data_IF_723480604263
#
_entry.id   IF_723480604263
#
_cell.length_a   1.000
_cell.length_b   1.000
_cell.length_c   1.000
_cell.angle_alpha   90.00
_cell.angle_beta   90.00
_cell.angle_gamma   90.00
#
_symmetry.space_group_name_H-M   'P 1'
#
loop_
_entity.id
_entity.type
_entity.pdbx_description
1 polymer ?
#
# COMPACT_ATOMS: atom_id res chain seq x y z
N UNK A 1 7.86 -47.52 9.41
CA UNK A 1 7.85 -45.95 9.26
C UNK A 1 6.69 -45.08 9.43
N UNK A 2 6.44 -44.39 10.13
CA UNK A 2 4.99 -43.81 10.89
C UNK A 2 4.70 -42.49 10.05
N UNK A 3 4.32 -42.53 9.16
CA UNK A 3 3.74 -41.06 8.91
C UNK A 3 2.81 -39.87 9.97
N UNK A 4 3.89 -39.08 10.68
CA UNK A 4 3.09 -38.76 11.83
C UNK A 4 2.02 -37.82 11.29
N UNK A 5 0.96 -37.90 12.31
CA UNK A 5 -0.62 -36.91 11.71
C UNK A 5 -0.76 -36.20 10.77
N UNK A 6 -1.05 -36.54 9.53
CA UNK A 6 -1.74 -35.70 8.31
C UNK A 6 -3.03 -35.44 8.95
N UNK A 7 -2.14 -34.11 9.36
CA UNK A 7 -3.61 -32.96 9.65
C UNK A 7 -4.65 -33.03 8.80
N UNK A 8 -5.79 -33.72 9.23
CA UNK A 8 -6.89 -34.21 8.51
C UNK A 8 -7.63 -32.73 8.30
N UNK A 9 -7.59 -32.67 6.78
CA UNK A 9 -8.18 -31.39 5.90
C UNK A 9 -9.70 -31.39 5.80
N UNK A 10 -10.39 -32.11 6.28
CA UNK A 10 -11.58 -32.53 6.30
C UNK A 10 -11.65 -31.42 7.70
N UNK A 11 -11.45 -31.58 9.21
CA UNK A 11 -10.84 -30.66 10.27
C UNK A 11 -10.71 -29.58 9.86
N UNK A 12 -9.75 -29.04 9.30
CA UNK A 12 -9.37 -27.66 8.70
C UNK A 12 -10.82 -26.95 8.28
N UNK A 13 -11.27 -28.06 7.18
CA UNK A 13 -12.75 -27.53 6.37
C UNK A 13 -13.89 -27.06 7.09
N UNK A 14 -14.11 -27.60 8.27
CA UNK A 14 -15.33 -27.74 8.98
C UNK A 14 -15.18 -25.94 9.48
N UNK A 15 -13.67 -25.82 10.05
CA UNK A 15 -13.26 -24.83 11.46
C UNK A 15 -13.42 -23.88 10.03
N UNK A 16 -13.23 -23.67 9.16
CA UNK A 16 -13.30 -22.83 7.68
C UNK A 16 -14.64 -22.30 7.28
N UNK A 17 -15.49 -22.84 7.51
CA UNK A 17 -17.10 -22.96 7.26
C UNK A 17 -17.86 -22.90 7.80
N UNK A 18 -19.02 -21.43 7.65
CA UNK A 18 -20.02 -21.35 8.27
C UNK A 18 -20.60 -22.80 8.74
N UNK A 19 -21.09 -23.14 9.98
CA UNK A 19 -21.83 -22.07 11.57
C UNK A 19 -20.02 -21.50 11.62
N UNK A 20 -18.95 -22.52 12.00
CA UNK A 20 -17.88 -22.26 12.50
C UNK A 20 -16.61 -21.42 11.81
N UNK A 21 -17.01 -20.94 11.30
CA UNK A 21 -16.16 -19.81 10.54
C UNK A 21 -15.01 -19.17 11.69
N UNK A 22 -14.45 -19.84 12.14
CA UNK A 22 -13.10 -19.44 13.21
C UNK A 22 -11.95 -19.02 12.56
N UNK A 23 -11.47 -19.54 11.14
CA UNK A 23 -9.93 -19.34 10.70
C UNK A 23 -10.19 -18.09 9.79
N UNK A 24 -11.72 -17.64 9.10
CA UNK A 24 -11.64 -16.91 8.58
C UNK A 24 -12.24 -15.67 9.15
N UNK A 25 -12.60 -16.20 10.29
CA UNK A 25 -12.71 -14.40 11.55
C UNK A 25 -11.95 -13.98 11.94
N UNK A 26 -10.99 -14.95 12.58
CA UNK A 26 -9.74 -14.96 13.13
C UNK A 26 -8.63 -14.08 12.25
N UNK A 27 -8.45 -14.74 10.67
CA UNK A 27 -7.87 -13.92 9.56
C UNK A 27 -8.18 -12.43 9.60
N UNK A 28 -9.93 -12.24 9.29
CA UNK A 28 -10.49 -10.92 9.54
C UNK A 28 -9.94 -9.91 10.58
N UNK A 29 -10.34 -10.51 11.18
CA UNK A 29 -9.35 -9.60 13.07
C UNK A 29 -8.09 -9.35 12.79
N UNK A 30 -6.84 -10.84 12.77
CA UNK A 30 -5.99 -10.01 12.04
C UNK A 30 -5.52 -9.22 11.88
N UNK A 31 -6.64 -9.06 10.06
CA UNK A 31 -5.85 -8.44 9.11
C UNK A 31 -6.08 -6.51 9.42
N UNK A 32 -7.50 -6.57 10.59
CA UNK A 32 -7.95 -5.23 10.83
C UNK A 32 -6.46 -4.50 12.42
N UNK A 33 -6.26 -5.80 12.80
CA UNK A 33 -5.43 -5.19 14.08
C UNK A 33 -4.20 -5.04 13.52
N UNK A 34 -3.71 -5.93 12.66
CA UNK A 34 -2.26 -5.41 11.68
C UNK A 34 -2.42 -4.37 10.96
N UNK A 35 -3.09 -3.80 10.17
CA UNK A 35 -3.95 -2.73 9.53
C UNK A 35 -3.43 -1.66 10.70
N UNK A 36 -4.01 -1.47 11.93
CA UNK A 36 -3.91 -0.57 12.81
C UNK A 36 -2.74 -0.22 13.00
N UNK A 37 -2.52 -1.51 13.28
CA UNK A 37 -0.94 -1.41 14.50
C UNK A 37 0.18 -1.04 13.44
N UNK A 38 0.47 -0.91 12.24
CA UNK A 38 1.06 -0.71 11.25
C UNK A 38 0.93 0.34 10.57
N UNK A 39 -0.12 1.26 10.76
CA UNK A 39 -0.28 2.83 10.15
C UNK A 39 -0.60 3.65 11.62
N UNK A 40 -0.55 3.08 12.85
CA UNK A 40 0.04 3.78 14.30
C UNK A 40 1.68 3.93 14.24
N UNK A 41 2.74 2.45 14.01
CA UNK A 41 3.36 2.55 14.30
C UNK A 41 4.19 3.50 13.31
N UNK A 42 3.71 3.20 11.80
CA UNK A 42 4.58 4.62 10.82
C UNK A 42 4.32 5.60 10.95
N UNK A 43 3.20 5.73 11.43
CA UNK A 43 2.85 7.83 11.66
C UNK A 43 3.72 7.80 12.69
N UNK A 44 3.95 7.14 13.69
CA UNK A 44 4.60 7.75 15.30
C UNK A 44 5.94 8.01 14.76
N UNK A 45 6.69 6.61 14.24
CA UNK A 45 7.64 6.89 13.45
C UNK A 45 7.85 8.30 12.87
N UNK A 46 7.52 8.36 11.70
CA UNK A 46 7.09 9.90 11.24
C UNK A 46 7.20 10.92 11.91
N UNK A 47 6.01 10.91 12.57
CA UNK A 47 6.09 12.45 13.53
C UNK A 47 7.39 12.16 14.60
N UNK A 48 7.90 11.68 15.17
CA UNK A 48 8.99 11.37 15.93
C UNK A 48 9.80 12.12 15.26
N UNK A 49 10.62 11.70 13.55
CA UNK A 49 11.29 12.24 12.48
C UNK A 49 11.30 13.49 12.53
N UNK A 50 9.73 13.80 12.21
CA UNK A 50 9.39 15.08 11.80
C UNK A 50 9.39 16.18 12.84
N UNK A 51 9.17 15.59 14.35
CA UNK A 51 9.45 16.34 15.85
C UNK A 51 11.08 16.73 15.39
N UNK A 52 11.79 15.80 15.14
CA UNK A 52 13.58 16.19 15.97
C UNK A 52 13.85 16.95 14.06
N UNK A 53 13.36 16.94 13.16
CA UNK A 53 13.81 17.95 12.30
C UNK A 53 13.45 19.06 12.86
N UNK A 54 12.49 19.20 13.40
CA UNK A 54 11.94 20.67 14.20
C UNK A 54 12.54 20.95 15.25
N UNK A 55 13.00 20.62 15.74
CA UNK A 55 13.99 21.00 16.91
C UNK A 55 15.38 21.28 16.43
N UNK A 56 15.88 20.49 15.90
CA UNK A 56 17.28 20.88 14.39
C UNK A 56 17.00 22.15 13.91
N UNK A 57 15.79 22.42 13.57
CA UNK A 57 15.63 23.98 12.89
C UNK A 57 15.75 25.14 13.67
N UNK A 58 15.35 25.08 15.42
CA UNK A 58 15.25 25.76 16.05
C UNK A 58 16.48 26.13 16.55
N UNK A 59 17.45 24.96 17.21
CA UNK A 59 18.76 24.83 17.10
C UNK A 59 19.95 25.69 16.16
N UNK A 60 19.75 25.74 15.22
CA UNK A 60 20.50 25.89 13.70
C UNK A 60 20.39 27.51 13.62
N UNK A 61 19.19 28.04 13.84
CA UNK A 61 18.52 29.22 13.95
C UNK A 61 19.33 30.55 15.35
N UNK A 62 19.86 29.26 16.28
CA UNK A 62 19.78 30.03 17.29
C UNK A 62 21.61 30.69 16.78
N UNK A 63 21.89 29.27 16.81
CA UNK A 63 23.43 29.62 16.75
C UNK A 63 23.89 30.31 15.38
N UNK A 64 22.95 30.78 14.40
CA UNK A 64 23.77 31.39 12.90
C UNK A 64 23.15 32.82 13.34
N UNK A 65 22.47 32.93 14.19
CA UNK A 65 22.18 34.72 14.80
C UNK A 65 23.78 35.08 15.83
N UNK A 66 24.49 34.18 16.35
CA UNK A 66 25.43 34.28 17.07
C UNK A 66 26.74 34.52 15.98
N UNK A 67 26.53 33.48 15.32
CA UNK A 67 28.07 33.79 14.03
C UNK A 67 27.60 34.87 13.29
N UNK A 68 27.08 35.30 12.77
CA UNK A 68 26.23 36.30 11.81
C UNK A 68 26.81 37.47 12.34
N UNK A 69 26.93 38.31 13.70
CA UNK A 69 27.21 38.90 14.05
C UNK A 69 29.08 38.56 13.91
N UNK A 70 29.74 37.80 14.31
CA UNK A 70 31.38 37.71 14.07
C UNK A 70 31.55 37.67 12.88
N UNK A 71 31.10 36.89 11.96
CA UNK A 71 31.41 36.68 9.56
C UNK A 71 31.11 37.55 9.29
N UNK A 72 30.75 38.86 9.17
CA UNK A 72 29.56 39.84 8.59
C UNK A 72 31.20 40.22 7.60
N UNK A 73 32.73 39.60 7.89
CA UNK A 73 33.70 40.54 7.20
C UNK A 73 34.45 39.77 6.25
N UNK A 74 34.23 38.21 5.63
CA UNK A 74 35.22 37.85 4.93
C UNK A 74 34.67 36.46 4.37
N UNK A 75 33.65 35.62 4.02
CA UNK A 75 32.89 34.63 2.68
C UNK A 75 32.46 34.97 2.15
N UNK A 76 33.06 34.57 1.09
CA UNK A 76 32.73 35.32 0.15
C UNK A 76 31.19 34.71 -0.51
N UNK A 77 30.28 35.45 -1.62
CA UNK A 77 29.10 35.03 -2.39
C UNK A 77 28.97 33.73 -2.41
N UNK A 78 29.39 32.86 -2.54
CA UNK A 78 29.31 31.48 -3.28
C UNK A 78 28.95 30.54 -1.80
N UNK A 79 29.43 30.87 -0.65
CA UNK A 79 28.30 29.73 0.37
C UNK A 79 27.24 30.22 0.62
N UNK A 80 26.56 31.52 0.16
CA UNK A 80 25.38 32.02 0.82
C UNK A 80 25.04 31.56 -0.51
N UNK A 81 25.16 31.01 -1.36
CA UNK A 81 24.02 30.66 -2.78
C UNK A 81 24.27 29.23 -2.65
N UNK A 82 24.82 28.56 -1.50
CA UNK A 82 24.84 27.39 -1.30
C UNK A 82 23.92 26.94 -0.16
N UNK A 83 24.00 27.73 0.58
CA UNK A 83 23.60 28.00 1.91
C UNK A 83 21.31 27.91 1.57
N UNK A 84 21.34 29.05 0.79
CA UNK A 84 20.17 29.58 -0.03
C UNK A 84 19.38 28.34 -0.68
N UNK A 85 20.23 27.65 -1.45
CA UNK A 85 19.44 26.47 -2.64
C UNK A 85 19.58 25.09 -1.09
N UNK A 86 19.97 24.85 -0.29
CA UNK A 86 19.90 23.82 0.47
C UNK A 86 18.28 24.25 1.19
N UNK A 87 18.27 25.40 1.93
CA UNK A 87 16.97 26.06 2.65
C UNK A 87 15.90 25.72 1.92
N UNK A 88 16.07 26.47 0.33
CA UNK A 88 15.03 26.23 -0.82
C UNK A 88 14.54 24.73 -0.45
N UNK A 89 15.45 23.55 -0.94
CA UNK A 89 14.97 22.13 -1.12
C UNK A 89 14.36 21.80 0.31
N UNK A 90 15.26 21.97 1.25
CA UNK A 90 14.57 21.44 2.38
C UNK A 90 13.35 21.97 2.55
N UNK A 91 12.84 23.68 2.44
CA UNK A 91 11.23 23.94 2.48
C UNK A 91 10.38 23.26 1.46
N UNK A 92 10.83 22.83 0.61
CA UNK A 92 10.11 21.98 -0.68
C UNK A 92 10.03 20.63 -0.46
N UNK A 93 10.66 20.10 0.32
CA UNK A 93 10.73 18.93 1.48
C UNK A 93 9.38 18.77 2.16
N UNK A 94 9.52 19.72 2.95
CA UNK A 94 8.46 20.01 4.24
C UNK A 94 7.36 20.21 3.98
N UNK A 95 7.16 20.92 2.61
CA UNK A 95 6.08 20.90 1.59
C UNK A 95 4.86 20.04 1.17
N UNK A 96 6.00 18.73 0.69
CA UNK A 96 5.64 18.02 0.45
C UNK A 96 5.36 16.42 1.63
N UNK A 97 6.22 16.84 2.46
CA UNK A 97 5.69 15.73 3.22
C UNK A 97 4.37 16.18 4.03
N UNK A 98 3.52 17.74 3.99
CA UNK A 98 2.63 18.19 4.36
C UNK A 98 1.50 17.47 3.32
N UNK A 99 1.88 17.51 2.17
CA UNK A 99 0.77 17.53 1.30
C UNK A 99 0.38 15.82 1.35
N UNK A 100 1.21 15.01 1.23
CA UNK A 100 1.03 13.84 1.16
C UNK A 100 1.22 13.28 2.76
N UNK A 101 1.19 13.63 3.87
CA UNK A 101 0.34 13.76 4.86
C UNK A 101 -1.05 13.56 5.01
N UNK A 102 -1.46 14.80 3.85
CA UNK A 102 -2.57 15.18 3.68
C UNK A 102 -3.36 13.85 3.30
N UNK A 103 -2.63 13.41 2.27
CA UNK A 103 -3.30 12.64 1.21
C UNK A 103 -3.56 11.55 1.85
N UNK A 104 -2.49 10.78 2.98
CA UNK A 104 -2.68 9.37 3.77
C UNK A 104 -3.81 9.89 4.53
N UNK A 105 -3.73 10.48 5.05
CA UNK A 105 -5.32 10.97 6.14
C UNK A 105 -6.62 10.83 5.07
N UNK A 106 -6.67 11.52 4.43
CA UNK A 106 -7.79 11.37 3.25
C UNK A 106 -7.91 9.86 2.41
N UNK A 107 -6.86 9.16 2.29
CA UNK A 107 -6.88 7.86 2.14
C UNK A 107 -7.44 7.14 3.15
N UNK A 108 -7.08 7.05 4.43
CA UNK A 108 -7.00 6.62 5.70
C UNK A 108 -8.90 6.68 5.82
N UNK A 109 -9.26 7.80 5.92
CA UNK A 109 -10.64 8.23 5.98
C UNK A 109 -11.48 7.48 5.24
N UNK A 110 -11.34 7.47 3.72
CA UNK A 110 -12.04 6.88 2.98
C UNK A 110 -12.45 5.33 2.95
N UNK A 111 -11.14 4.76 3.17
CA UNK A 111 -11.08 3.19 3.06
C UNK A 111 -11.99 3.03 4.65
N UNK A 112 -11.77 3.91 5.25
CA UNK A 112 -12.46 3.31 6.93
C UNK A 112 -13.53 3.61 6.86
N UNK A 113 -14.72 4.99 6.28
CA UNK A 113 -15.34 4.44 5.93
C UNK A 113 -16.27 3.61 4.60
N UNK A 114 -15.58 3.55 3.68
CA UNK A 114 -16.28 2.27 3.27
C UNK A 114 -15.96 0.85 3.28
N UNK A 115 -15.09 0.41 4.63
CA UNK A 115 -14.84 -0.68 5.57
C UNK A 115 -15.56 -1.00 6.59
N UNK A 116 -16.21 0.05 7.45
CA UNK A 116 -16.90 0.25 8.41
C UNK A 116 -18.83 -0.14 7.47
N UNK A 117 -18.75 0.76 6.19
CA UNK A 117 -19.79 0.62 5.81
C UNK A 117 -20.53 -0.41 5.28
N UNK A 118 -19.64 -1.25 4.68
CA UNK A 118 -19.31 -3.04 4.36
C UNK A 118 -19.83 -3.47 5.55
N UNK A 119 -18.98 -3.58 6.44
CA UNK A 119 -19.53 -4.43 7.85
C UNK A 119 -20.43 -4.27 8.56
N UNK A 120 -20.87 -3.11 8.24
CA UNK A 120 -22.81 -2.55 9.09
C UNK A 120 -23.52 -2.98 7.98
N UNK A 121 -23.32 -3.24 6.18
CA UNK A 121 -24.71 -3.29 5.64
C UNK A 121 -24.07 -5.71 5.56
N UNK A 122 -23.07 -5.60 5.89
CA UNK A 122 -22.99 -7.69 6.48
C UNK A 122 -23.44 -7.85 7.45
N UNK A 123 -23.83 -6.94 8.29
CA UNK A 123 -24.58 -7.68 9.80
C UNK A 123 -25.70 -7.13 9.47
N UNK A 124 -26.08 -5.97 9.05
CA UNK A 124 -27.57 -5.63 8.94
C UNK A 124 -28.26 -6.64 8.49
N UNK A 125 -27.78 -7.14 7.16
CA UNK A 125 -28.58 -8.68 6.52
C UNK A 125 -28.46 -10.01 6.93
N UNK A 126 -27.36 -9.73 7.86
CA UNK A 126 -26.75 -11.37 8.16
C UNK A 126 -28.34 -11.26 9.97
N UNK A 127 -28.49 -9.71 10.55
CA UNK A 127 -29.81 -9.92 11.36
C UNK A 127 -30.81 -9.82 11.03
N UNK A 128 -31.33 -9.62 9.45
CA UNK A 128 -32.39 -9.30 9.07
C UNK A 128 -33.40 -8.19 9.42
N UNK A 129 -31.94 -7.26 9.86
CA UNK A 129 -33.15 -5.92 10.97
C UNK A 129 -32.58 -4.88 9.13
N UNK A 130 -33.93 -4.22 8.95
CA UNK A 130 -33.28 -3.16 7.86
C UNK A 130 -33.33 -1.73 8.33
N UNK A 131 -33.32 -1.32 9.90
CA UNK A 131 -32.81 -0.80 10.47
C UNK A 131 -32.08 -1.12 11.85
N UNK A 132 -30.70 -0.62 12.07
CA UNK A 132 -29.85 -1.38 13.48
C UNK A 132 -30.15 -0.10 14.10
N UNK A 133 -30.34 -0.35 15.91
CA UNK A 133 -30.34 0.70 16.70
C UNK A 133 -28.97 0.10 17.30
N UNK A 134 -27.92 1.07 17.48
CA UNK A 134 -26.57 0.77 18.19
C UNK A 134 -26.83 -0.20 19.55
N UNK A 135 -27.86 0.05 20.36
CA UNK A 135 -28.26 -0.61 21.41
C UNK A 135 -28.97 -2.09 21.29
N UNK A 136 -28.93 -2.90 20.10
CA UNK A 136 -28.62 -3.89 19.89
C UNK A 136 -28.33 -4.86 19.47
N UNK A 137 -26.55 -3.99 19.48
CA UNK A 137 -25.40 -4.59 18.65
C UNK A 137 -24.81 -4.93 20.37
N UNK A 138 -25.18 -6.24 20.48
CA UNK A 138 -23.75 -7.07 21.32
C UNK A 138 -22.71 -7.66 20.97
N UNK A 139 -21.66 -8.36 22.03
CA UNK A 139 -20.58 -8.94 21.72
C UNK A 139 -21.36 -10.09 21.35
N UNK A 140 -21.69 -10.98 21.57
CA UNK A 140 -22.60 -12.32 21.52
C UNK A 140 -23.24 -12.55 19.68
N UNK A 141 -23.95 -11.06 19.86
CA UNK A 141 -24.06 -10.93 18.01
C UNK A 141 -23.36 -10.80 17.38
N UNK A 142 -22.44 -10.22 17.52
CA UNK A 142 -20.98 -9.37 16.20
C UNK A 142 -20.70 -10.93 16.23
N UNK A 143 -20.10 -11.58 17.66
CA UNK A 143 -19.11 -12.73 17.62
C UNK A 143 -19.67 -14.00 16.32
N UNK A 144 -21.14 -14.03 16.91
CA UNK A 144 -21.96 -14.51 16.32
C UNK A 144 -22.18 -14.39 14.74
N UNK A 145 -22.32 -13.28 14.51
CA UNK A 145 -22.17 -12.90 12.86
C UNK A 145 -20.40 -13.21 12.11
N UNK A 146 -19.90 -12.84 13.16
CA UNK A 146 -18.70 -12.90 12.49
C UNK A 146 -17.87 -14.21 12.38
N UNK A 147 -18.46 -15.07 13.24
CA UNK A 147 -18.54 -16.72 12.74
C UNK A 147 -20.00 -17.57 11.84
N UNK A 148 -20.84 -16.54 11.62
CA UNK A 148 -21.71 -17.15 10.37
C UNK A 148 -21.57 -17.30 9.27
N UNK A 149 -20.89 -16.23 9.23
CA UNK A 149 -20.46 -15.30 7.92
C UNK A 149 -19.32 -15.55 7.34
N UNK A 150 -19.12 -15.44 6.20
CA UNK A 150 -18.25 -15.82 5.56
C UNK A 150 -17.42 -14.55 4.98
N UNK A 151 -17.10 -13.81 5.75
CA UNK A 151 -17.24 -12.04 5.69
C UNK A 151 -15.83 -12.05 4.20
N UNK A 152 -14.54 -12.70 4.54
CA UNK A 152 -13.66 -12.69 3.59
C UNK A 152 -13.96 -13.28 2.56
N UNK A 153 -14.78 -14.15 2.77
CA UNK A 153 -15.12 -15.11 1.18
C UNK A 153 -15.88 -14.11 0.14
N UNK A 154 -16.80 -13.48 1.27
CA UNK A 154 -17.96 -12.60 0.10
C UNK A 154 -17.38 -11.19 0.21
N UNK A 155 -16.22 -10.88 0.65
CA UNK A 155 -15.80 -9.63 0.11
C UNK A 155 -15.14 -9.63 -0.63
N UNK A 156 -14.16 -11.02 -1.04
CA UNK A 156 -13.47 -11.37 -2.22
C UNK A 156 -14.21 -11.15 -3.23
N UNK A 157 -15.59 -12.01 -3.62
CA UNK A 157 -16.43 -12.13 -4.29
C UNK A 157 -17.05 -11.05 -4.78
N UNK A 158 -17.21 -10.13 -4.13
CA UNK A 158 -17.79 -8.99 -4.26
C UNK A 158 -17.01 -7.68 -5.17
N UNK A 159 -15.35 -8.01 -5.21
CA UNK A 159 -14.92 -6.97 -5.56
C UNK A 159 -14.53 -7.57 -7.31
N UNK A 160 -15.10 -8.84 -7.28
CA UNK A 160 -15.04 -9.17 -8.99
C UNK A 160 -17.16 -10.07 -9.18
N UNK A 161 -17.41 -9.30 -8.55
CA UNK A 161 -18.89 -9.30 -8.59
C UNK A 161 -19.39 -9.42 -10.33
N UNK A 162 -18.93 -8.23 -10.40
CA UNK A 162 -19.58 -8.55 -12.39
C UNK A 162 -18.51 -7.74 -12.89
N UNK A 163 -18.16 -7.22 -13.86
CA UNK A 163 -17.94 -6.80 -15.21
C UNK A 163 -16.86 -5.32 -14.81
N UNK A 164 -17.77 -4.76 -14.00
CA UNK A 164 -16.84 -3.32 -13.62
C UNK A 164 -15.90 -3.45 -12.61
N UNK A 165 -16.57 -4.49 -11.75
CA UNK A 165 -15.88 -4.36 -10.42
C UNK A 165 -14.51 -5.47 -10.56
N UNK A 166 -14.91 -6.47 -11.37
CA UNK A 166 -13.33 -7.33 -12.08
C UNK A 166 -12.63 -5.94 -12.35
N UNK A 167 -12.64 -5.02 -13.36
CA UNK A 167 -12.06 -4.27 -14.05
C UNK A 167 -11.21 -3.96 -13.25
N UNK A 168 -11.77 -2.82 -12.39
CA UNK A 168 -11.42 -2.21 -11.18
C UNK A 168 -10.39 -2.78 -10.13
N UNK A 169 -10.60 -3.96 -9.34
CA UNK A 169 -9.94 -4.86 -9.02
C UNK A 169 -8.73 -5.09 -9.55
N UNK A 170 -8.96 -5.77 -10.82
CA UNK A 170 -7.63 -6.16 -11.81
C UNK A 170 -6.85 -4.04 -11.87
N UNK A 171 -7.14 -3.65 -12.00
CA UNK A 171 -6.64 -1.87 -12.16
C UNK A 171 -6.17 -1.95 -10.87
N UNK A 172 -6.77 -2.02 -9.65
CA UNK A 172 -5.90 -1.59 -8.24
C UNK A 172 -4.53 -2.29 -8.02
N UNK A 173 -5.03 -3.94 -8.04
CA UNK A 173 -4.26 -4.87 -8.00
C UNK A 173 -3.05 -4.73 -8.72
N UNK A 174 -2.88 -4.46 -9.94
CA UNK A 174 -2.01 -3.90 -10.99
C UNK A 174 -1.35 -2.90 -10.43
N UNK A 175 -1.92 -2.10 -10.02
CA UNK A 175 -1.24 -0.25 -9.44
C UNK A 175 -0.58 -0.31 -8.54
N UNK A 176 -0.92 -1.70 -7.70
CA UNK A 176 -0.35 -1.52 -6.22
C UNK A 176 1.07 -2.47 -6.80
N UNK A 177 1.38 -3.98 -7.47
CA UNK A 177 1.52 -4.19 -8.23
C UNK A 177 3.24 -3.48 -8.10
N UNK A 178 2.90 -2.36 -9.38
CA UNK A 178 3.63 -1.20 -9.87
C UNK A 178 4.66 -0.36 -8.83
N UNK A 179 3.52 -0.23 -7.81
CA UNK A 179 3.68 0.65 -6.92
C UNK A 179 4.89 0.14 -5.64
N UNK A 180 4.12 -1.34 -5.57
CA UNK A 180 5.50 -2.41 -4.83
C UNK A 180 6.88 -2.60 -5.46
N UNK A 181 7.34 -2.31 -6.84
CA UNK A 181 8.41 -2.41 -7.72
C UNK A 181 9.07 -1.30 -7.45
N UNK A 182 8.24 0.32 -7.92
CA UNK A 182 8.68 1.62 -7.12
C UNK A 182 9.25 1.23 -6.04
N UNK A 183 8.64 0.82 -4.86
CA UNK A 183 9.40 1.07 -3.41
C UNK A 183 10.11 0.09 -3.17
N UNK A 184 10.39 -1.36 -3.47
CA UNK A 184 11.70 -2.01 -3.55
C UNK A 184 12.70 -1.22 -4.06
N UNK A 185 12.67 -0.58 -5.49
CA UNK A 185 14.07 -0.08 -6.29
C UNK A 185 14.44 0.92 -5.36
N UNK A 186 13.14 1.93 -4.52
CA UNK A 186 13.78 3.03 -3.81
C UNK A 186 14.78 2.68 -2.23
N UNK A 187 14.06 1.81 -1.82
CA UNK A 187 14.80 0.93 -0.93
C UNK A 187 15.63 0.26 -1.36
N UNK A 188 16.24 -0.29 -2.38
CA UNK A 188 17.42 -0.84 -2.60
C UNK A 188 18.24 0.63 -3.01
N UNK A 189 17.83 1.52 -3.33
CA UNK A 189 18.70 3.02 -3.86
C UNK A 189 18.85 3.71 -2.40
N UNK A 190 18.79 3.84 -1.39
CA UNK A 190 18.36 4.48 0.00
C UNK A 190 19.61 3.36 1.10
N UNK A 191 19.52 1.88 0.11
CA UNK A 191 19.87 1.18 1.27
C UNK A 191 19.23 0.82 2.88
N UNK A 192 17.49 1.23 2.39
CA UNK A 192 17.04 0.82 3.58
C UNK A 192 16.81 -0.62 4.27
N UNK A 193 17.04 -1.07 5.43
CA UNK A 193 16.60 -1.99 6.13
C UNK A 193 15.90 -2.55 6.14
N UNK A 194 15.44 -3.74 5.89
CA UNK A 194 14.41 -4.66 6.07
C UNK A 194 13.50 -4.22 7.15
N UNK A 195 13.91 -4.41 8.58
CA UNK A 195 12.85 -3.54 9.83
C UNK A 195 12.24 -2.63 9.44
N UNK A 196 13.34 -1.26 9.06
CA UNK A 196 12.13 0.01 8.14
C UNK A 196 10.95 -0.52 7.30
N UNK A 197 11.39 -1.43 6.63
CA UNK A 197 10.52 -1.48 5.37
C UNK A 197 8.93 -2.25 5.44
N UNK A 198 9.70 -3.13 6.46
CA UNK A 198 8.55 -4.28 6.45
C UNK A 198 6.61 -3.70 7.16
N UNK A 199 7.04 -2.70 7.86
CA UNK A 199 5.62 -2.33 7.78
C UNK A 199 5.21 -1.16 6.97
N UNK A 200 5.67 -1.15 5.92
CA UNK A 200 5.35 -0.34 4.68
C UNK A 200 4.98 -1.90 3.81
N UNK A 201 5.79 -2.72 3.98
CA UNK A 201 5.46 -3.84 2.85
C UNK A 201 4.08 -4.90 3.45
N UNK A 202 3.82 -5.08 5.25
CA UNK A 202 2.94 -5.60 5.20
C UNK A 202 1.30 -4.63 5.55
N UNK A 203 1.64 -3.77 5.47
CA UNK A 203 0.47 -2.62 5.04
C UNK A 203 0.04 -2.50 3.57
N UNK A 204 1.00 -2.71 2.67
CA UNK A 204 0.64 -3.31 0.98
C UNK A 204 -0.22 -4.15 0.60
N UNK A 205 0.24 -4.89 1.75
CA UNK A 205 -0.72 -6.67 1.44
C UNK A 205 -2.37 -6.06 2.41
N UNK A 206 -2.67 -5.75 3.32
CA UNK A 206 -3.67 -5.19 3.98
C UNK A 206 -4.72 -3.99 3.50
N UNK A 207 -3.69 -2.61 2.97
CA UNK A 207 -4.53 -1.68 2.87
C UNK A 207 -4.58 -1.19 1.41
N UNK A 208 -5.30 -0.01 1.08
CA UNK A 208 -5.17 0.99 -0.04
C UNK A 208 -3.86 0.95 -0.19
N UNK A 209 -3.34 1.26 -1.49
CA UNK A 209 -2.05 1.19 -1.78
C UNK A 209 -1.74 2.77 -1.74
N UNK A 210 -2.25 3.49 -2.09
CA UNK A 210 -2.38 4.87 -1.81
C UNK A 210 -2.37 5.84 -0.96
N UNK A 211 -2.40 5.12 0.45
CA UNK A 211 -1.99 5.40 2.43
C UNK A 211 -1.09 4.75 2.11
N UNK A 212 -0.54 3.39 1.90
CA UNK A 212 1.09 3.01 1.63
C UNK A 212 2.17 3.79 1.24
N UNK A 213 1.96 4.22 -0.16
CA UNK A 213 2.73 5.34 -0.94
C UNK A 213 3.18 6.58 -0.36
N UNK A 214 1.79 6.61 0.29
CA UNK A 214 1.75 8.45 0.57
C UNK A 214 2.87 8.81 1.81
N UNK A 215 2.53 7.42 2.97
CA UNK A 215 3.34 7.34 4.34
C UNK A 215 5.05 7.07 3.96
N UNK A 216 4.91 6.42 2.74
CA UNK A 216 6.22 5.28 2.39
C UNK A 216 7.08 7.01 1.40
N UNK A 217 6.12 7.54 1.29
CA UNK A 217 6.92 9.09 0.32
C UNK A 217 7.04 10.14 1.49
N UNK A 218 6.33 10.00 2.15
CA UNK A 218 6.87 10.98 3.78
C UNK A 218 8.21 10.74 3.83
N UNK A 219 7.97 9.09 4.17
CA UNK A 219 9.59 8.71 4.58
C UNK A 219 10.73 9.38 4.02
N UNK A 220 10.66 8.98 2.87
CA UNK A 220 11.65 9.01 2.13
C UNK A 220 11.98 11.02 2.08
N UNK A 221 11.34 11.58 1.89
CA UNK A 221 11.40 13.00 2.12
C UNK A 221 11.79 13.51 3.83
N UNK A 222 11.55 12.81 4.91
CA UNK A 222 12.26 12.92 6.20
C UNK A 222 13.46 12.40 6.10
N UNK A 223 13.82 11.13 5.85
CA UNK A 223 15.18 10.34 5.72
C UNK A 223 16.12 11.56 4.80
N UNK A 224 15.60 12.38 3.53
CA UNK A 224 16.67 12.84 2.96
C UNK A 224 16.88 14.23 3.62
N UNK A 225 15.85 15.27 4.14
CA UNK A 225 16.43 16.33 5.40
C UNK A 225 17.42 15.85 5.96
N UNK A 226 16.90 14.64 7.06
CA UNK A 226 18.05 13.97 8.38
C UNK A 226 19.22 13.80 7.48
N UNK A 227 19.46 13.36 6.90
CA UNK A 227 20.60 12.91 5.55
C UNK A 227 21.30 13.82 5.78
N UNK A 228 20.89 15.21 5.10
CA UNK A 228 21.27 16.33 4.51
C UNK A 228 21.78 17.25 5.75
N UNK A 229 21.04 17.28 6.89
CA UNK A 229 21.13 17.42 7.98
C UNK A 229 22.95 16.96 8.89
N UNK A 230 23.17 15.49 8.65
CA UNK A 230 24.29 15.40 8.91
C UNK A 230 25.52 15.95 8.44
N UNK A 231 26.59 16.98 9.53
CA UNK A 231 27.85 17.46 8.82
C UNK A 231 28.33 16.22 8.13
N UNK A 232 29.27 16.24 6.85
CA UNK A 232 29.55 15.48 6.48
C UNK A 232 31.11 15.13 7.50
N UNK A 233 31.03 13.99 8.34
CA UNK A 233 32.39 14.09 9.24
C UNK A 233 33.46 13.17 8.13
N UNK A 234 34.06 14.00 8.15
CA UNK A 234 35.35 13.79 7.67
C UNK A 234 36.07 12.34 7.86
N UNK A 235 35.00 10.86 8.31
CA UNK A 235 35.91 10.32 8.39
C UNK A 235 35.70 9.22 6.85
N UNK A 236 36.93 8.82 6.81
CA UNK A 236 37.87 8.38 5.48
C UNK A 236 36.94 7.46 4.60
N UNK A 237 37.13 7.32 3.61
CA UNK A 237 37.02 6.53 2.27
C UNK A 237 35.70 5.17 3.19
N UNK A 238 34.59 5.25 3.26
CA UNK A 238 33.99 3.95 4.13
C UNK A 238 34.26 2.91 2.82
N UNK A 239 34.71 1.57 3.42
CA UNK A 239 34.93 0.35 2.83
C UNK A 239 33.59 -0.26 2.35
N UNK A 240 33.03 0.21 0.85
CA UNK A 240 32.62 -0.17 0.33
C UNK A 240 32.80 -1.48 0.17
N UNK A 241 32.10 -2.54 1.28
CA UNK A 241 31.94 -3.79 1.15
C UNK A 241 31.18 -4.48 -0.13
N UNK A 242 32.20 -5.01 -0.62
CA UNK A 242 31.34 -5.43 -2.16
C UNK A 242 30.07 -6.54 -1.85
N UNK A 243 29.36 -5.98 -2.15
CA UNK A 243 28.00 -6.87 -2.20
C UNK A 243 27.81 -7.74 -3.58
N UNK A 244 27.79 -8.47 -3.18
CA UNK A 244 27.66 -9.43 -4.10
C UNK A 244 26.40 -9.30 -5.03
N UNK A 245 26.91 -9.59 -5.96
CA UNK A 245 26.02 -9.04 -7.26
C UNK A 245 24.95 -10.09 -7.36
N UNK A 246 23.82 -10.55 -6.83
CA UNK A 246 22.81 -11.54 -7.29
C UNK A 246 22.42 -11.53 -8.58
N UNK A 247 21.84 -12.19 -9.22
CA UNK A 247 21.37 -12.07 -10.52
C UNK A 247 19.82 -11.89 -10.90
N UNK A 248 19.55 -10.62 -11.09
CA UNK A 248 18.32 -10.23 -10.68
C UNK A 248 17.46 -10.98 -11.87
N UNK A 249 15.99 -11.35 -11.81
CA UNK A 249 15.24 -12.32 -12.21
C UNK A 249 14.24 -11.18 -13.25
N UNK A 250 13.70 -11.20 -14.19
CA UNK A 250 12.87 -10.05 -14.87
C UNK A 250 11.69 -10.16 -14.17
N UNK A 251 10.94 -8.82 -13.72
CA UNK A 251 9.65 -8.91 -13.47
C UNK A 251 8.61 -9.66 -14.66
N UNK A 252 8.78 -10.00 -15.60
CA UNK A 252 7.42 -10.35 -16.75
C UNK A 252 6.85 -11.58 -16.34
N UNK A 253 7.59 -12.55 -15.78
CA UNK A 253 7.25 -13.69 -15.26
C UNK A 253 6.33 -13.57 -14.27
N UNK A 254 6.13 -13.06 -13.16
CA UNK A 254 5.49 -12.76 -11.75
C UNK A 254 4.73 -11.64 -12.42
N UNK A 255 4.30 -10.82 -13.25
CA UNK A 255 3.34 -9.81 -14.52
C UNK A 255 2.47 -10.98 -14.88
N UNK A 256 2.97 -12.27 -16.14
CA UNK A 256 2.16 -12.36 -16.84
C UNK A 256 1.60 -13.23 -15.46
N UNK A 257 1.66 -13.96 -14.59
CA UNK A 257 1.07 -15.11 -13.61
C UNK A 257 0.43 -14.20 -13.14
N UNK A 258 0.48 -12.68 -12.47
CA UNK A 258 -0.57 -12.18 -12.13
C UNK A 258 -2.30 -11.69 -12.30
N UNK A 259 -1.61 -11.10 -14.13
CA UNK A 259 -2.48 -11.05 -14.73
C UNK A 259 -3.88 -11.94 -15.51
N UNK A 260 -3.04 -12.82 -15.73
CA UNK A 260 -3.77 -14.83 -15.46
C UNK A 260 -4.67 -14.90 -14.64
N UNK A 261 -4.01 -14.87 -13.25
CA UNK A 261 -4.59 -15.23 -11.92
C UNK A 261 -5.80 -13.93 -11.66
N UNK A 262 -5.37 -13.03 -12.08
CA UNK A 262 -6.76 -11.60 -12.08
C UNK A 262 -8.09 -12.15 -13.52
N UNK A 263 -7.30 -12.68 -14.59
CA UNK A 263 -8.56 -12.98 -15.16
C UNK A 263 -9.36 -13.49 -15.18
N UNK A 264 -8.34 -14.77 -14.13
CA UNK A 264 -9.39 -16.32 -13.84
C UNK A 264 -10.40 -16.17 -12.50
N UNK A 265 -10.00 -14.71 -11.79
CA UNK A 265 -10.85 -14.66 -10.58
C UNK A 265 -12.65 -14.42 -11.23
N UNK A 266 -13.05 -13.68 -11.55
CA UNK A 266 -14.37 -13.65 -12.09
C UNK A 266 -15.37 -14.93 -12.02
N UNK A 267 -14.94 -15.55 -13.30
CA UNK A 267 -14.90 -16.98 -13.91
C UNK A 267 -15.11 -18.03 -12.47
N UNK A 268 -14.21 -18.14 -12.09
CA UNK A 268 -14.13 -18.88 -10.86
C UNK A 268 -14.58 -18.45 -9.29
N UNK A 269 -15.28 -17.28 -9.68
CA UNK A 269 -15.92 -16.78 -8.57
C UNK A 269 -16.66 -18.01 -7.41
N UNK A 270 -17.32 -18.95 -8.00
CA UNK A 270 -18.50 -19.72 -7.10
C UNK A 270 -16.85 -20.88 -7.20
N UNK A 271 -16.71 -21.23 -7.04
CA UNK A 271 -15.64 -22.58 -7.96
C UNK A 271 -14.17 -22.43 -6.31
N UNK A 272 -14.09 -23.67 -5.85
CA UNK A 272 -13.34 -23.77 -4.58
C UNK A 272 -11.62 -23.11 -4.41
N UNK A 273 -11.26 -23.35 -5.99
CA UNK A 273 -9.79 -22.76 -5.97
C UNK A 273 -10.07 -20.84 -6.49
N UNK A 274 -10.76 -20.15 -6.34
CA UNK A 274 -11.23 -19.22 -5.67
C UNK A 274 -9.93 -18.14 -4.54
N UNK A 275 -10.47 -19.20 -3.29
CA UNK A 275 -9.56 -17.79 -2.40
C UNK A 275 -8.69 -18.20 -2.42
N UNK A 276 -7.96 -19.86 -3.08
CA UNK A 276 -6.40 -19.86 -3.39
C UNK A 276 -5.84 -18.78 -4.27
N UNK A 277 -6.59 -19.02 -5.48
CA UNK A 277 -6.48 -17.78 -6.20
C UNK A 277 -5.70 -16.09 -5.80
N UNK A 278 -6.55 -15.98 -4.90
CA UNK A 278 -7.14 -14.42 -4.32
C UNK A 278 -5.88 -14.79 -3.49
N UNK A 279 -5.12 -15.54 -2.71
CA UNK A 279 -3.85 -15.69 -1.84
C UNK A 279 -2.97 -15.68 -3.46
N UNK A 280 -2.84 -16.10 -3.97
CA UNK A 280 -2.11 -16.60 -4.67
C UNK A 280 -1.71 -14.79 -5.44
N UNK A 281 -2.48 -14.18 -5.53
CA UNK A 281 -2.31 -12.61 -5.96
C UNK A 281 -1.42 -11.65 -4.85
N UNK A 282 -1.76 -12.11 -4.18
CA UNK A 282 -1.23 -11.75 -2.52
C UNK A 282 -0.04 -12.07 -2.46
N UNK A 283 0.27 -13.45 -2.65
CA UNK A 283 1.78 -13.41 -2.06
C UNK A 283 2.62 -12.85 -3.97
N UNK A 284 2.20 -13.06 -4.96
CA UNK A 284 3.09 -12.38 -6.61
C UNK A 284 3.43 -10.66 -6.14
N UNK A 285 2.43 -10.01 -5.09
CA UNK A 285 2.15 -8.44 -4.35
C UNK A 285 3.72 -8.52 -3.59
N UNK A 286 4.27 -9.86 -3.26
CA UNK A 286 5.50 -9.39 -2.32
C UNK A 286 6.53 -9.68 -2.85
N UNK A 287 6.55 -10.40 -4.30
CA UNK A 287 7.78 -10.79 -4.74
C UNK A 287 8.76 -9.50 -5.15
N UNK A 288 8.06 -8.09 -5.33
CA UNK A 288 8.72 -7.12 -5.37
C UNK A 288 10.20 -7.00 -4.24
N UNK A 289 10.04 -7.27 -2.74
CA UNK A 289 10.52 -6.80 -2.03
C UNK A 289 11.49 -8.47 -1.67
N UNK A 290 11.54 -9.26 -2.29
CA UNK A 290 12.23 -10.48 -2.44
C UNK A 290 13.97 -10.04 -2.86
N UNK A 291 14.32 -9.09 -3.24
CA UNK A 291 15.28 -8.33 -4.12
C UNK A 291 16.02 -8.98 -5.04
N UNK A 292 15.03 -9.76 -5.75
CA UNK A 292 15.40 -10.67 -6.99
C UNK A 292 14.68 -10.32 -8.12
N UNK A 293 13.67 -9.12 -8.21
CA UNK A 293 13.38 -8.30 -8.80
C UNK A 293 14.32 -7.44 -9.84
N UNK A 294 14.47 -7.18 -10.81
CA UNK A 294 15.22 -6.57 -11.96
C UNK A 294 14.38 -5.32 -11.94
N UNK A 295 14.70 -4.47 -11.54
CA UNK A 295 14.08 -2.40 -11.19
C UNK A 295 14.56 -2.00 -12.60
N UNK A 296 15.28 -2.64 -13.55
CA UNK A 296 15.36 -1.74 -15.11
C UNK A 296 14.31 -1.69 -15.35
N UNK A 297 14.28 -0.20 -15.99
CA UNK A 297 13.07 0.66 -16.62
C UNK A 297 12.85 -0.19 -17.70
N UNK A 298 13.35 -0.51 -18.37
CA UNK A 298 13.15 -1.05 -19.98
C UNK A 298 12.00 -2.46 -19.42
N UNK A 299 12.41 -3.27 -18.60
CA UNK A 299 12.27 -4.64 -18.03
C UNK A 299 10.35 -3.90 -17.58
N UNK A 300 10.15 -2.63 -16.28
CA UNK A 300 9.55 -2.76 -16.05
C UNK A 300 7.79 -1.85 -16.99
N UNK A 301 8.58 -1.06 -17.90
CA UNK A 301 7.57 -0.67 -18.81
C UNK A 301 6.97 -1.65 -19.45
N UNK A 302 8.09 -3.00 -19.96
CA UNK A 302 7.88 -3.76 -20.59
C UNK A 302 6.09 -4.71 -19.82
N UNK A 303 6.50 -4.57 -18.44
CA UNK A 303 5.29 -5.28 -17.97
C UNK A 303 4.27 -4.78 -17.53
N UNK A 304 4.41 -3.49 -17.29
CA UNK A 304 3.38 -2.36 -17.57
C UNK A 304 2.39 -2.50 -18.86
N UNK A 305 2.86 -2.70 -19.94
CA UNK A 305 2.82 -2.83 -21.50
C UNK A 305 2.03 -4.13 -21.12
N UNK A 306 2.67 -5.40 -21.09
CA UNK A 306 1.65 -6.40 -20.87
C UNK A 306 0.53 -6.15 -20.25
N UNK A 307 0.59 -6.00 -18.96
CA UNK A 307 -0.50 -5.64 -17.95
C UNK A 307 -1.40 -4.69 -18.32
N UNK A 308 -1.21 -3.86 -19.33
CA UNK A 308 -2.52 -2.85 -20.05
C UNK A 308 -2.76 -3.64 -21.26
N UNK A 309 -2.40 -4.38 -21.93
CA UNK A 309 -2.70 -5.72 -22.86
C UNK A 309 -4.30 -6.31 -22.18
N UNK A 310 -3.35 -7.25 -20.76
CA UNK A 310 -4.50 -7.83 -20.41
C UNK A 310 -5.77 -7.15 -19.53
N UNK A 311 -5.48 -5.97 -19.08
CA UNK A 311 -6.71 -4.96 -19.19
C UNK A 311 -8.05 -4.56 -20.06
N UNK A 312 -7.04 -4.44 -21.02
CA UNK A 312 -7.64 -3.98 -22.67
C UNK A 312 -8.32 -5.13 -23.24
N UNK A 313 -7.63 -6.32 -23.04
CA UNK A 313 -8.59 -7.40 -23.62
C UNK A 313 -9.50 -7.52 -22.50
N UNK A 314 -9.28 -7.67 -21.08
CA UNK A 314 -11.08 -7.66 -20.21
C UNK A 314 -11.84 -7.00 -20.31
N UNK A 315 -11.55 -5.74 -20.93
CA UNK A 315 -12.62 -4.44 -21.11
C UNK A 315 -13.27 -5.01 -22.64
N UNK A 316 -12.15 -5.28 -23.48
CA UNK A 316 -12.67 -5.91 -25.19
C UNK A 316 -13.49 -7.06 -24.51
N UNK A 317 -13.58 -8.06 -23.77
CA UNK A 317 -14.32 -9.31 -23.62
C UNK A 317 -15.54 -8.65 -23.03
N UNK A 318 -15.67 -8.11 -22.38
CA UNK A 318 -16.86 -6.75 -21.66
C UNK A 318 -17.95 -6.10 -22.26
N UNK A 319 -17.04 -5.40 -23.53
CA UNK A 319 -17.39 -4.87 -24.51
C UNK A 319 -19.26 -5.49 -24.90
N UNK A 320 -19.62 -6.38 -25.03
CA UNK A 320 -20.70 -7.22 -24.83
C UNK A 320 -21.76 -6.98 -24.25
N UNK A 321 -21.71 -7.30 -23.12
CA UNK A 321 -22.11 -7.05 -21.71
C UNK A 321 -22.15 -5.94 -21.33
N UNK A 322 -20.86 -4.86 -21.02
CA UNK A 322 -20.99 -3.77 -20.23
C UNK A 322 -20.48 -2.54 -21.18
N UNK A 323 -21.21 -1.57 -21.42
CA UNK A 323 -20.60 -0.05 -21.80
C UNK A 323 -19.47 0.14 -20.66
N UNK A 324 -18.19 1.29 -21.51
CA UNK A 324 -17.19 1.86 -20.53
C UNK A 324 -17.70 2.80 -19.54
N UNK A 325 -18.89 3.52 -20.19
CA UNK A 325 -19.63 4.32 -18.80
C UNK A 325 -19.96 3.50 -17.97
N UNK A 326 -20.32 2.31 -17.84
CA UNK A 326 -20.98 1.85 -16.56
C UNK A 326 -19.23 0.69 -15.85
N UNK A 327 -18.48 1.03 -16.55
CA UNK A 327 -16.97 0.18 -16.22
C UNK A 327 -16.61 1.50 -15.12
N UNK A 328 -16.50 2.92 -15.74
CA UNK A 328 -16.09 4.13 -14.51
C UNK A 328 -17.61 4.33 -14.16
N UNK A 329 -18.57 4.34 -14.11
CA UNK A 329 -19.47 4.60 -12.94
C UNK A 329 -19.37 3.70 -12.33
N UNK A 330 -19.18 2.27 -12.30
CA UNK A 330 -18.86 1.14 -11.55
C UNK A 330 -18.30 1.47 -10.13
N UNK A 331 -16.71 2.43 -10.28
CA UNK A 331 -16.38 2.73 -9.60
C UNK A 331 -17.35 3.56 -7.79
N UNK A 332 -18.48 4.09 -8.78
CA UNK A 332 -19.20 4.93 -7.73
C UNK A 332 -20.65 4.12 -7.48
N UNK A 333 -20.70 3.01 -8.08
CA UNK A 333 -21.99 2.01 -7.75
C UNK A 333 -21.82 1.21 -7.52
N UNK A 334 -20.91 0.46 -7.47
CA UNK A 334 -20.45 -0.72 -7.17
C UNK A 334 -20.62 -1.51 -5.71
N UNK A 335 -20.26 -2.35 -5.23
CA UNK A 335 -20.16 -2.60 -3.97
C UNK A 335 -19.62 -1.54 -2.95
N UNK A 336 -18.95 -1.53 -1.71
CA UNK A 336 -18.25 -1.04 -0.85
C UNK A 336 -17.25 -1.41 -0.95
N UNK A 337 -16.66 -2.71 -1.03
CA UNK A 337 -15.67 -2.90 -1.66
C UNK A 337 -14.49 -2.86 -2.79
N UNK A 338 -15.54 -2.35 -4.00
CA UNK A 338 -15.30 -1.28 -5.22
C UNK A 338 -14.89 -0.21 -5.27
N UNK A 339 -16.43 0.26 -4.48
CA UNK A 339 -15.72 1.74 -4.03
C UNK A 339 -14.56 2.44 -3.66
N UNK A 340 -14.16 1.10 -2.53
CA UNK A 340 -12.92 1.53 -1.64
C UNK A 340 -11.78 1.27 -2.54
N UNK A 341 -11.68 -0.04 -3.34
CA UNK A 341 -10.74 -0.04 -4.33
C UNK A 341 -10.75 1.42 -5.71
N UNK A 342 -12.11 2.13 -6.23
CA UNK A 342 -11.88 2.95 -6.76
C UNK A 342 -11.56 4.23 -6.77
N UNK A 343 -11.90 4.82 -5.27
CA UNK A 343 -11.09 5.75 -4.39
C UNK A 343 -10.09 6.01 -4.04
N UNK A 344 -9.24 4.26 -3.84
CA UNK A 344 -7.48 4.07 -3.62
C UNK A 344 -7.22 4.43 -5.09
N UNK A 345 -7.49 3.88 -6.09
CA UNK A 345 -7.03 4.17 -7.61
C UNK A 345 -6.79 5.00 -7.98
N UNK A 346 -8.14 6.41 -7.63
CA UNK A 346 -8.34 7.96 -7.52
C UNK A 346 -7.10 8.58 -7.20
N UNK A 347 -6.87 8.11 -5.58
CA UNK A 347 -6.30 9.01 -5.05
C UNK A 347 -4.73 8.57 -5.14
N UNK A 348 -3.98 7.01 -5.74
CA UNK A 348 -3.07 6.81 -6.06
C UNK A 348 -2.71 7.68 -7.51
N UNK A 349 -3.32 7.84 -8.10
CA UNK A 349 -3.32 8.52 -9.13
C UNK A 349 -3.06 10.38 -8.88
N UNK A 350 -3.80 10.27 -8.07
CA UNK A 350 -3.51 12.26 -7.30
C UNK A 350 -2.09 12.29 -6.46
N UNK A 351 -1.60 10.96 -6.06
CA UNK A 351 -0.38 10.58 -5.31
C UNK A 351 0.66 10.64 -6.67
N UNK A 352 0.51 9.90 -7.67
CA UNK A 352 1.50 9.95 -8.96
C UNK A 352 1.83 11.53 -10.01
N UNK A 353 0.88 12.08 -10.25
CA UNK A 353 0.28 13.53 -10.58
C UNK A 353 1.63 14.48 -9.39
N UNK A 354 0.93 14.09 -8.51
CA UNK A 354 1.68 15.29 -7.08
C UNK A 354 3.08 14.73 -7.56
N UNK A 355 3.90 13.66 -7.16
CA UNK A 355 5.05 13.34 -7.41
C UNK A 355 5.86 13.40 -8.84
N UNK A 356 5.07 13.10 -9.82
CA UNK A 356 5.47 13.67 -10.76
C UNK A 356 5.74 15.42 -11.06
N UNK A 357 4.91 15.91 -10.54
CA UNK A 357 4.86 17.37 -10.35
C UNK A 357 5.98 17.98 -9.52
N UNK A 358 6.39 17.40 -8.20
CA UNK A 358 7.47 17.65 -7.56
C UNK A 358 8.75 17.51 -8.08
N UNK A 359 8.78 16.91 -8.99
CA UNK A 359 10.49 16.87 -9.09
C UNK A 359 10.90 15.73 -9.16
N UNK A 360 10.42 14.71 -8.48
CA UNK A 360 10.59 12.83 -8.08
C UNK A 360 11.39 12.93 -6.52
N UNK A 361 11.92 11.91 -6.29
CA UNK A 361 12.26 11.79 -5.13
C UNK A 361 13.62 10.24 -4.94
#
# INVERSE_FOLDING_TARGET
MIFPNMVDLASITELANPPQNIIGSAIFLAYIVLALYGTINISGSIYSQYSSIAKLSKSKSKEKGKLKEKEKKRKGKEEEVQIAQSSAIQNARKRHVKIYAFLASISFATLSYHMLSFLIISYSAWAGKRKLSLNDITVDSLKAWMLNTSLFDSFAKELVHDGPSAAWTQGAILATYFWNIWMADKVQQRGYSLKTMFPYVMLSQILPISLTVSLFIVQLHLSAILESAKVPTSDGPQPTSAKKAYKKTNPTLPTIILNAALLALPPLRNHPVFIPLVLLTRIILLVPFSGRISSREQQVVQSISISAGFVFAQLFMMRSTTSLGEVVRGCWSGGEAVKALGWDAQLGALVHLVLSWGGGV
#
